data_IF_363558202304
#
_entry.id   IF_363558202304
#
_cell.length_a   1.000
_cell.length_b   1.000
_cell.length_c   1.000
_cell.angle_alpha   90.00
_cell.angle_beta   90.00
_cell.angle_gamma   90.00
#
_symmetry.space_group_name_H-M   'P 1'
#
loop_
_entity.id
_entity.type
_entity.pdbx_description
1 polymer ?
#
# COMPACT_ATOMS: atom_id res chain seq x y z
N UNK A 1 -9.35 5.98 -7.65
CA UNK A 1 -8.97 5.52 -6.49
C UNK A 1 -10.25 4.42 -6.49
N UNK A 2 -11.48 4.66 -6.82
CA UNK A 2 -12.22 2.96 -6.05
C UNK A 2 -11.32 2.02 -6.98
N UNK A 3 -10.83 2.03 -8.24
CA UNK A 3 -9.98 1.07 -8.85
C UNK A 3 -9.21 0.69 -8.61
N UNK A 4 -8.00 1.43 -7.75
CA UNK A 4 -7.27 1.31 -6.82
C UNK A 4 -7.22 0.28 -5.44
N UNK A 5 -8.35 0.68 -4.77
CA UNK A 5 -9.03 -0.19 -3.82
C UNK A 5 -9.71 -1.13 -4.06
N UNK A 6 -10.18 -1.47 -5.02
CA UNK A 6 -10.63 -2.71 -5.58
C UNK A 6 -9.45 -3.63 -5.77
N UNK A 7 -8.78 -3.52 -6.44
CA UNK A 7 -7.04 -3.68 -6.89
C UNK A 7 -6.26 -4.67 -5.47
N UNK A 8 -6.29 -3.45 -4.02
CA UNK A 8 -5.90 -3.97 -3.03
C UNK A 8 -6.55 -4.51 -2.53
N UNK A 9 -7.69 -4.63 -1.86
CA UNK A 9 -8.57 -5.38 -1.59
C UNK A 9 -8.79 -6.87 -2.30
N UNK A 10 -8.82 -7.09 -3.53
CA UNK A 10 -8.47 -8.41 -4.13
C UNK A 10 -6.96 -8.59 -3.67
N UNK A 11 -6.22 -8.40 -3.42
CA UNK A 11 -4.71 -8.70 -2.47
C UNK A 11 -5.00 -9.28 -1.04
N UNK A 12 -6.37 -9.52 -0.61
CA UNK A 12 -6.34 -9.44 0.77
C UNK A 12 -5.74 -8.05 1.69
N UNK A 13 -5.46 -6.96 0.91
CA UNK A 13 -4.95 -6.05 1.93
C UNK A 13 -6.42 -4.65 1.84
N UNK A 14 -6.86 -4.71 3.23
CA UNK A 14 -8.29 -3.74 3.00
C UNK A 14 -7.98 -1.86 3.37
N UNK A 15 -8.02 -1.43 2.70
CA UNK A 15 -7.83 0.04 2.54
C UNK A 15 -8.96 0.73 2.42
N UNK A 16 -9.05 2.13 3.19
CA UNK A 16 -10.24 3.31 3.60
C UNK A 16 -9.48 4.36 2.80
N UNK A 17 -10.48 5.16 2.28
CA UNK A 17 -10.63 6.37 1.85
C UNK A 17 -9.70 7.17 2.66
N UNK A 18 -8.55 8.25 2.70
CA UNK A 18 -8.21 8.87 3.99
C UNK A 18 -8.57 10.55 3.29
N UNK A 19 -7.87 11.11 3.12
CA UNK A 19 -7.75 12.85 2.63
C UNK A 19 -7.83 12.43 0.91
N UNK A 20 -8.33 13.39 0.06
CA UNK A 20 -8.12 14.07 -1.32
C UNK A 20 -7.40 12.17 -2.26
N UNK A 21 -6.32 12.74 -2.41
CA UNK A 21 -5.32 11.73 -2.91
C UNK A 21 -4.78 10.59 -2.01
N UNK A 22 -5.24 10.18 -1.07
CA UNK A 22 -4.66 9.25 0.02
C UNK A 22 -5.62 8.34 0.12
N UNK A 23 -4.62 7.12 0.81
CA UNK A 23 -5.52 5.93 0.99
C UNK A 23 -4.50 5.21 1.98
N UNK A 24 -5.52 4.91 3.58
CA UNK A 24 -4.97 4.08 4.15
C UNK A 24 -4.86 2.70 4.16
N UNK A 25 -3.82 1.31 3.66
CA UNK A 25 -3.93 0.44 3.81
C UNK A 25 -3.19 -0.10 4.86
N UNK A 26 -4.14 -1.46 5.42
CA UNK A 26 -3.83 -2.42 6.23
C UNK A 26 -3.67 -3.52 5.93
N UNK A 27 -1.65 -3.80 6.15
CA UNK A 27 -1.02 -4.54 5.76
C UNK A 27 -1.14 -5.97 6.27
N UNK A 28 -2.16 -6.60 6.07
CA UNK A 28 -2.56 -7.94 7.23
C UNK A 28 -1.82 -8.83 6.09
N UNK A 29 -1.07 -9.01 6.08
CA UNK A 29 -0.32 -10.46 5.79
C UNK A 29 0.43 -11.46 6.39
N UNK A 30 0.88 -12.32 6.29
CA UNK A 30 1.10 -13.22 6.89
C UNK A 30 2.74 -13.44 6.73
N UNK A 31 3.23 -12.67 5.17
CA UNK A 31 4.93 -12.71 4.55
C UNK A 31 5.43 -11.41 5.36
N UNK A 32 4.58 -10.59 4.96
CA UNK A 32 5.23 -9.07 5.52
C UNK A 32 4.53 -8.02 5.76
N UNK A 33 5.17 -7.61 6.46
CA UNK A 33 4.57 -6.56 7.97
C UNK A 33 4.67 -5.25 6.67
N UNK A 34 4.12 -4.14 7.45
CA UNK A 34 3.92 -2.48 6.57
C UNK A 34 4.97 -1.97 6.48
N UNK A 35 6.03 -2.35 7.95
CA UNK A 35 7.60 -1.59 8.01
C UNK A 35 8.53 -2.60 6.54
N UNK A 36 8.28 -3.48 6.58
CA UNK A 36 8.97 -4.75 5.33
C UNK A 36 8.65 -4.07 4.14
N UNK A 37 7.41 -3.86 3.78
CA UNK A 37 6.80 -3.81 2.69
C UNK A 37 7.10 -2.24 1.87
N UNK A 38 6.91 -0.99 2.89
CA UNK A 38 7.96 0.21 2.83
C UNK A 38 9.04 -0.21 2.38
N UNK A 39 9.91 -0.75 2.75
CA UNK A 39 11.69 -0.93 2.79
C UNK A 39 11.59 -1.31 1.45
N UNK A 40 10.76 -1.78 1.25
CA UNK A 40 10.84 -2.92 -0.61
C UNK A 40 10.28 -2.34 -1.18
N UNK A 41 9.49 -1.50 -1.08
CA UNK A 41 8.95 -0.61 -2.22
C UNK A 41 9.73 0.64 -2.75
N UNK A 42 10.46 0.92 -1.20
CA UNK A 42 11.37 2.34 -1.26
C UNK A 42 12.84 2.28 -2.16
N UNK A 43 12.75 0.53 -2.21
CA UNK A 43 13.85 -0.08 -2.73
C UNK A 43 13.39 -0.07 -4.69
N UNK A 44 12.55 -0.27 -4.73
CA UNK A 44 11.85 0.39 -6.29
C UNK A 44 11.25 1.60 -6.70
N UNK A 45 11.77 2.40 -5.84
CA UNK A 45 11.76 4.08 -5.85
C UNK A 45 9.96 4.23 -6.00
N UNK A 46 9.23 3.45 -5.28
CA UNK A 46 7.95 3.46 -4.77
C UNK A 46 7.65 4.06 -3.51
N UNK A 47 7.57 5.39 -2.95
CA UNK A 47 7.46 6.14 -2.09
C UNK A 47 5.81 5.92 -1.45
N UNK A 48 5.85 5.13 -0.49
CA UNK A 48 4.88 5.41 0.09
C UNK A 48 4.84 6.04 1.72
N UNK A 49 3.95 6.07 2.61
CA UNK A 49 4.10 6.60 3.92
C UNK A 49 3.96 5.69 5.24
N UNK A 50 4.93 5.19 6.21
CA UNK A 50 4.69 4.69 6.94
C UNK A 50 4.71 5.29 8.29
N UNK A 51 4.08 4.76 9.02
CA UNK A 51 3.78 5.41 10.64
C UNK A 51 4.22 4.19 11.58
N UNK A 52 5.41 5.06 12.95
CA UNK A 52 5.65 4.41 13.84
C UNK A 52 5.00 4.21 14.67
N UNK A 53 3.81 4.80 14.79
CA UNK A 53 2.55 4.89 15.88
C UNK A 53 1.76 3.67 16.11
N UNK A 54 2.05 3.30 17.38
CA UNK A 54 1.49 1.69 17.41
C UNK A 54 -0.01 1.69 16.89
N UNK A 55 -0.63 2.96 16.78
CA UNK A 55 -2.15 2.51 16.18
C UNK A 55 -1.77 2.17 14.33
N UNK A 56 -1.16 2.84 14.21
CA UNK A 56 -0.87 2.77 12.39
C UNK A 56 0.25 2.05 12.17
N UNK A 57 1.21 1.36 12.86
CA UNK A 57 2.30 0.63 12.56
C UNK A 57 1.97 -0.78 11.38
N UNK A 58 1.01 -0.85 11.27
CA UNK A 58 0.59 -1.84 10.55
C UNK A 58 0.01 -1.72 8.87
N UNK A 59 -0.08 0.16 8.94
CA UNK A 59 -0.85 1.34 7.41
C UNK A 59 0.19 1.36 6.76
N UNK A 60 0.19 1.65 5.89
CA UNK A 60 0.81 2.45 4.73
C UNK A 60 -0.19 3.73 4.20
N UNK A 61 0.19 4.51 3.88
CA UNK A 61 -0.68 5.82 3.22
C UNK A 61 -0.48 5.92 1.64
N UNK A 62 -0.97 5.80 0.75
CA UNK A 62 -0.60 5.86 -0.95
C UNK A 62 -1.20 6.80 -1.12
N UNK A 63 -0.54 7.30 -1.97
CA UNK A 63 -0.79 8.82 -2.66
C UNK A 63 -1.55 7.67 -3.59
N UNK A 64 -2.77 8.10 -4.06
CA UNK A 64 -3.47 7.73 -5.66
C UNK A 64 -2.88 8.64 -6.50
N UNK A 65 -1.90 7.97 -7.82
CA UNK A 65 -1.68 8.50 -8.85
C UNK A 65 -2.45 8.38 -10.08
N UNK A 66 -1.61 8.61 -10.85
CA UNK A 66 -2.35 8.13 -12.48
C UNK A 66 -2.05 6.46 -12.76
N UNK A 67 -3.16 6.12 -13.77
CA UNK A 67 -3.44 4.27 -13.89
C UNK A 67 -2.14 4.24 -14.21
N UNK A 68 -1.20 4.29 -14.28
CA UNK A 68 0.54 4.13 -14.72
C UNK A 68 0.93 3.55 -13.37
N UNK A 69 0.82 4.76 -12.89
CA UNK A 69 1.59 5.07 -11.17
C UNK A 69 1.02 3.67 -10.62
N UNK A 70 -0.50 3.87 -10.81
CA UNK A 70 -1.62 3.29 -9.72
C UNK A 70 -1.33 1.23 -10.20
N UNK A 71 -0.73 1.16 -11.17
CA UNK A 71 -0.33 -0.40 -11.46
C UNK A 71 0.48 -0.79 -11.42
N UNK A 72 2.04 0.47 -11.18
CA UNK A 72 3.32 -0.10 -10.84
C UNK A 72 3.21 -0.34 -9.13
N UNK A 73 2.95 0.35 -8.45
CA UNK A 73 2.12 -0.08 -7.34
C UNK A 73 1.70 -0.96 -7.15
N UNK A 74 0.38 -1.21 -7.63
CA UNK A 74 -0.65 -2.71 -7.41
C UNK A 74 0.96 -4.15 -7.89
N UNK A 75 1.36 -4.10 -8.84
CA UNK A 75 2.29 -5.07 -9.68
C UNK A 75 3.59 -5.39 -8.77
N UNK A 76 4.13 -4.02 -7.88
CA UNK A 76 5.23 -4.39 -6.69
C UNK A 76 4.80 -4.92 -5.77
N UNK A 77 3.65 -4.82 -4.90
CA UNK A 77 2.89 -4.95 -4.21
C UNK A 77 2.93 -6.38 -4.07
N UNK A 78 1.81 -6.80 -5.40
CA UNK A 78 2.00 -8.04 -5.85
C UNK A 78 2.67 -9.16 -5.83
N UNK A 79 4.26 -9.02 -6.40
CA UNK A 79 5.62 -9.51 -6.26
C UNK A 79 5.58 -9.67 -4.82
N UNK A 80 5.97 -8.79 -3.78
CA UNK A 80 6.59 -8.34 -2.52
C UNK A 80 5.77 -9.52 -1.72
N UNK A 81 4.57 -9.13 -2.16
CA UNK A 81 3.41 -10.45 -1.01
C UNK A 81 3.28 -11.71 -1.16
N UNK A 82 3.39 -12.23 -2.49
CA UNK A 82 3.36 -13.17 -2.84
C UNK A 82 4.11 -14.61 -1.59
#
# INVERSE_FOLDING_TARGET
>A
RTHLQDRLTALGLPSHPSQSNFILVEIDNQRVDAHSLYLSLKEEQIFVRYFQDDLLKNKLRITVGNEEQNESLIKAIERITR
#
